data_IF_273097132248
#
_entry.id   IF_273097132248
#
_cell.length_a   1.000
_cell.length_b   1.000
_cell.length_c   1.000
_cell.angle_alpha   90.00
_cell.angle_beta   90.00
_cell.angle_gamma   90.00
#
_symmetry.space_group_name_H-M   'P 1'
#
loop_
_entity.id
_entity.type
_entity.pdbx_description
1 polymer ?
#
# COMPACT_ATOMS: atom_id res chain seq x y z
N UNK A 1 -8.21 29.77 3.99
CA UNK A 1 -6.80 29.38 3.95
C UNK A 1 -6.62 28.43 5.33
N UNK A 2 -6.93 26.81 5.33
CA UNK A 2 -6.79 25.68 5.91
C UNK A 2 -5.35 26.20 6.89
N UNK A 3 -6.04 25.96 8.28
CA UNK A 3 -5.21 26.87 9.59
C UNK A 3 -4.24 25.35 9.40
N UNK A 4 -2.77 25.62 9.79
CA UNK A 4 -1.90 24.65 10.27
C UNK A 4 -2.00 23.52 10.71
N UNK A 5 -2.73 23.55 11.70
CA UNK A 5 -3.84 22.39 12.45
C UNK A 5 -4.67 21.84 11.82
N UNK A 6 -5.23 22.15 10.77
CA UNK A 6 -6.68 21.46 9.88
C UNK A 6 -5.28 20.35 9.33
N UNK A 7 -4.04 20.92 8.40
CA UNK A 7 -3.64 20.08 7.72
C UNK A 7 -2.83 19.57 8.18
N UNK A 8 -1.98 19.76 9.83
CA UNK A 8 -1.36 18.25 10.25
C UNK A 8 -2.52 16.99 10.21
N UNK A 9 -3.79 17.05 10.80
CA UNK A 9 -4.50 16.19 11.29
C UNK A 9 -4.85 15.38 9.90
N UNK A 10 -5.29 16.20 8.63
CA UNK A 10 -5.58 15.78 7.50
C UNK A 10 -4.21 14.56 7.14
N UNK A 11 -2.77 15.12 7.64
CA UNK A 11 -1.73 14.24 7.13
C UNK A 11 -1.90 12.87 7.86
N UNK A 12 -2.27 13.07 9.34
CA UNK A 12 -2.06 12.62 10.32
C UNK A 12 -3.32 11.15 10.26
N UNK A 13 -4.63 11.81 9.54
CA UNK A 13 -5.54 10.62 9.11
C UNK A 13 -5.16 9.76 8.06
N UNK A 14 -4.39 10.83 7.28
CA UNK A 14 -4.29 9.83 5.66
C UNK A 14 -3.16 8.89 6.11
N UNK A 15 -1.72 9.33 6.96
CA UNK A 15 -0.83 8.92 7.43
C UNK A 15 -1.39 6.71 7.82
N UNK A 16 -2.12 7.50 8.84
CA UNK A 16 -2.49 6.24 9.70
C UNK A 16 -3.07 5.51 9.16
N UNK A 17 -4.37 6.04 8.67
CA UNK A 17 -5.47 5.24 7.51
C UNK A 17 -4.50 4.14 6.06
N UNK A 18 -3.91 4.75 5.64
CA UNK A 18 -3.15 3.93 4.77
C UNK A 18 -1.99 3.10 5.40
N UNK A 19 -1.34 3.31 6.61
CA UNK A 19 -0.19 2.66 7.48
C UNK A 19 -1.20 1.45 7.92
N UNK A 20 -2.43 1.72 8.06
CA UNK A 20 -3.20 0.32 8.62
C UNK A 20 -3.70 -0.50 7.69
N UNK A 21 -4.40 0.10 7.13
CA UNK A 21 -4.78 -0.53 5.88
C UNK A 21 -3.87 -1.49 5.22
N UNK A 22 -2.49 -0.66 4.42
CA UNK A 22 -1.34 -1.50 4.07
C UNK A 22 -0.94 -2.34 4.90
N UNK A 23 -1.07 -2.51 6.09
CA UNK A 23 -0.49 -3.32 7.28
C UNK A 23 -1.47 -4.56 6.95
N UNK A 24 -3.04 -4.10 6.89
CA UNK A 24 -3.66 -5.31 6.89
C UNK A 24 -3.69 -5.50 5.63
N UNK A 25 -3.68 -5.07 4.61
CA UNK A 25 -3.57 -6.16 3.27
C UNK A 25 -2.77 -7.12 2.91
N UNK A 26 -1.49 -6.29 3.24
CA UNK A 26 -0.18 -7.12 3.49
C UNK A 26 0.02 -8.43 3.79
N UNK A 27 -0.73 -8.45 5.12
CA UNK A 27 -1.09 -9.47 6.32
C UNK A 27 -1.64 -10.22 5.59
N UNK A 28 -2.84 -9.96 5.37
CA UNK A 28 -4.10 -10.80 4.07
C UNK A 28 -3.34 -11.45 3.20
N UNK A 29 -2.36 -10.94 2.52
CA UNK A 29 -2.37 -10.96 0.95
C UNK A 29 -0.79 -12.55 1.75
N UNK A 30 -0.27 -12.31 2.43
CA UNK A 30 0.68 -13.14 3.31
C UNK A 30 0.18 -14.43 3.75
N UNK A 31 -0.95 -14.12 4.25
CA UNK A 31 -2.13 -15.57 4.86
C UNK A 31 -2.27 -16.37 3.73
N UNK A 32 -3.02 -15.65 3.11
CA UNK A 32 -4.08 -16.20 1.65
C UNK A 32 -3.01 -16.84 0.66
N UNK A 33 -1.41 -15.70 0.21
CA UNK A 33 -0.39 -17.01 -0.04
C UNK A 33 -0.19 -18.08 0.16
N UNK A 34 0.68 -17.84 1.96
CA UNK A 34 0.74 -19.06 2.59
C UNK A 34 -0.10 -20.09 2.72
N UNK A 35 -1.36 -20.28 2.85
CA UNK A 35 -2.33 -20.88 2.76
C UNK A 35 -2.31 -21.99 1.28
N UNK A 36 -1.73 -20.49 0.24
CA UNK A 36 -1.28 -21.48 -1.27
C UNK A 36 0.14 -22.53 -1.31
N UNK A 37 1.13 -22.36 -0.32
CA UNK A 37 2.38 -22.25 -0.41
C UNK A 37 3.28 -21.70 -0.89
N UNK A 38 2.78 -20.44 -1.00
CA UNK A 38 3.62 -18.96 -1.81
C UNK A 38 3.71 -18.34 -0.42
N UNK A 39 5.73 -18.31 -0.77
CA UNK A 39 6.22 -17.64 -0.15
C UNK A 39 5.76 -15.83 -0.04
N UNK A 40 6.16 -15.19 0.97
CA UNK A 40 5.88 -14.02 1.21
C UNK A 40 6.69 -13.28 0.14
N UNK A 41 8.16 -13.34 -0.21
CA UNK A 41 8.73 -12.98 -1.41
C UNK A 41 8.44 -12.71 -3.03
N UNK A 42 7.79 -14.42 -3.04
CA UNK A 42 7.21 -13.97 -4.33
C UNK A 42 5.81 -13.12 -4.59
N UNK A 43 5.29 -13.19 -2.86
CA UNK A 43 4.12 -12.32 -3.14
C UNK A 43 4.53 -10.99 -3.74
N UNK A 44 5.49 -10.53 -2.94
CA UNK A 44 5.93 -8.93 -2.83
C UNK A 44 6.41 -8.90 -4.51
N UNK A 45 7.36 -9.82 -4.84
CA UNK A 45 7.54 -9.38 -6.12
C UNK A 45 6.58 -9.29 -7.37
N UNK A 46 5.43 -10.63 -7.24
CA UNK A 46 4.39 -10.48 -7.69
C UNK A 46 3.92 -8.78 -8.06
N UNK A 47 3.55 -8.65 -6.94
CA UNK A 47 3.26 -6.63 -6.83
C UNK A 47 4.48 -5.92 -7.98
N UNK A 48 5.70 -5.77 -7.68
CA UNK A 48 7.09 -5.80 -8.56
C UNK A 48 6.35 -6.28 -10.12
N UNK A 49 6.07 -6.96 -10.11
CA UNK A 49 5.76 -7.46 -11.90
C UNK A 49 5.12 -6.43 -12.48
N UNK A 50 4.27 -6.04 -12.01
CA UNK A 50 3.10 -4.76 -12.04
C UNK A 50 4.01 -3.54 -12.93
N UNK A 51 5.52 -3.41 -12.40
CA UNK A 51 6.12 -2.34 -12.78
C UNK A 51 7.42 -3.34 -13.63
N UNK A 52 7.91 -4.34 -13.39
CA UNK A 52 9.20 -4.51 -14.09
C UNK A 52 8.72 -5.59 -14.44
N UNK A 53 7.77 -6.52 -15.12
CA UNK A 53 6.89 -7.40 -16.02
C UNK A 53 7.67 -8.99 -15.10
N UNK A 54 7.88 -10.04 -15.70
CA UNK A 54 8.37 -11.36 -15.36
C UNK A 54 10.02 -11.72 -14.29
N UNK A 55 10.65 -10.16 -14.65
CA UNK A 55 11.99 -10.12 -14.34
C UNK A 55 11.83 -9.76 -12.70
N UNK A 56 11.01 -9.48 -12.55
CA UNK A 56 10.57 -9.11 -11.27
C UNK A 56 10.94 -10.46 -10.34
N UNK A 57 10.62 -11.90 -10.67
CA UNK A 57 10.92 -12.62 -10.22
C UNK A 57 12.08 -13.15 -9.68
N UNK A 58 12.90 -12.47 -10.25
CA UNK A 58 14.74 -12.87 -10.85
C UNK A 58 15.24 -12.40 -9.41
N UNK A 59 14.52 -10.57 -9.37
CA UNK A 59 15.35 -10.06 -8.39
C UNK A 59 15.28 -10.27 -6.73
N UNK A 60 14.50 -11.11 -6.52
CA UNK A 60 14.90 -11.74 -5.11
C UNK A 60 14.60 -10.75 -4.21
N UNK A 61 15.06 -10.39 -3.19
CA UNK A 61 14.94 -9.34 -2.25
C UNK A 61 14.54 -7.95 -2.65
N UNK A 62 15.73 -7.59 -3.91
CA UNK A 62 15.35 -5.83 -3.93
C UNK A 62 13.94 -5.95 -4.77
N UNK A 63 13.17 -6.78 -5.50
CA UNK A 63 12.38 -7.12 -6.45
C UNK A 63 11.03 -7.22 -5.24
N UNK A 64 11.05 -7.93 -4.14
CA UNK A 64 10.62 -7.92 -3.26
C UNK A 64 10.17 -6.49 -2.22
N UNK A 65 11.24 -6.23 -1.82
CA UNK A 65 11.16 -4.58 -1.37
C UNK A 65 11.33 -3.28 -2.13
N UNK A 66 11.05 -3.14 -3.46
CA UNK A 66 10.45 -2.63 -4.41
C UNK A 66 9.08 -2.42 -4.64
N UNK A 67 8.34 -4.07 -4.42
CA UNK A 67 6.98 -4.25 -4.54
C UNK A 67 6.21 -4.30 -2.69
N UNK A 68 7.38 -4.49 -2.10
CA UNK A 68 6.69 -3.76 -0.70
C UNK A 68 6.26 -2.05 -0.67
N UNK A 69 7.02 -1.38 -1.39
CA UNK A 69 7.42 0.09 -1.47
C UNK A 69 6.16 0.47 -2.77
N UNK A 70 6.02 -0.29 -3.39
CA UNK A 70 4.69 0.10 -4.42
C UNK A 70 3.61 -0.18 -3.75
N UNK A 71 3.04 -1.12 -2.98
CA UNK A 71 2.23 -1.52 -2.43
C UNK A 71 1.45 -0.69 -1.23
N UNK A 72 2.69 0.15 -0.21
CA UNK A 72 2.49 0.94 0.62
C UNK A 72 1.71 2.58 -0.46
N UNK A 73 2.56 2.73 -1.14
CA UNK A 73 2.59 4.18 -2.04
C UNK A 73 1.25 3.75 -2.81
N UNK A 74 0.35 2.97 -3.20
CA UNK A 74 -1.17 2.13 -3.75
C UNK A 74 -1.84 2.72 -2.20
N UNK A 75 -1.53 1.78 -0.96
CA UNK A 75 -2.43 2.44 0.08
C UNK A 75 -2.87 3.47 0.40
N UNK A 76 -1.36 4.23 0.19
CA UNK A 76 -1.29 5.81 0.46
C UNK A 76 -2.15 6.60 -0.52
N UNK A 77 -1.71 6.39 -1.44
CA UNK A 77 -2.86 7.05 -2.56
C UNK A 77 -4.84 6.79 -2.58
N UNK A 78 -4.58 5.37 -2.31
CA UNK A 78 -6.12 4.88 -2.27
C UNK A 78 -6.46 5.73 -1.02
N UNK A 79 -6.08 5.84 0.35
CA UNK A 79 -6.33 6.75 1.70
C UNK A 79 -6.47 8.06 1.56
N UNK A 80 -5.19 8.41 0.37
CA UNK A 80 -5.70 9.97 -0.02
C UNK A 80 -7.26 10.61 -0.55
N UNK A 81 -6.97 10.32 -1.82
CA UNK A 81 -8.30 9.56 -3.04
C UNK A 81 -9.61 9.78 -1.82
N UNK A 82 -9.82 8.66 -0.71
CA UNK A 82 -10.73 8.24 0.45
C UNK A 82 -10.83 9.85 1.25
N UNK A 83 -9.76 10.26 1.17
CA UNK A 83 -9.98 11.27 2.74
C UNK A 83 -10.46 12.66 1.71
N UNK A 84 -9.68 12.89 0.25
CA UNK A 84 -10.39 13.88 -0.49
C UNK A 84 -11.93 13.74 -0.94
N UNK A 85 -12.07 12.35 -1.44
CA UNK A 85 -13.83 12.30 -1.85
C UNK A 85 -14.38 12.55 -0.95
N UNK A 86 -14.26 11.97 0.52
CA UNK A 86 -14.87 12.37 1.42
C UNK A 86 -15.29 13.72 2.19
N UNK A 87 -14.56 14.76 1.73
CA UNK A 87 -14.49 15.84 2.26
C UNK A 87 -14.93 16.53 1.16
N UNK A 88 -15.58 15.92 -0.64
CA UNK A 88 -16.15 16.85 -1.27
C UNK A 88 -17.66 16.21 -0.73
N UNK A 89 -17.63 14.48 -1.12
CA UNK A 89 -18.85 14.86 -0.58
C UNK A 89 -19.65 15.31 0.53
N UNK A 90 -20.58 16.16 0.67
CA UNK A 90 -21.23 16.00 1.96
C UNK A 90 -22.54 15.17 1.79
N UNK A 91 -22.46 14.00 3.05
CA UNK A 91 -23.73 13.20 3.62
C UNK A 91 -24.82 13.88 3.89
#
# INVERSE_FOLDING_TARGET
MANSTEKFRAFRAIASAGLIAGILDITSAFVLAGLKGVGPIRVLQGVAMGLLGQQALEGGLATAGLGLAIHFSIAFAAASVFYTASRRFTF
#
